data_IF_243282471768
#
_entry.id   IF_243282471768
#
_cell.length_a   1.000
_cell.length_b   1.000
_cell.length_c   1.000
_cell.angle_alpha   90.00
_cell.angle_beta   90.00
_cell.angle_gamma   90.00
#
_symmetry.space_group_name_H-M   'P 1'
#
loop_
_entity.id
_entity.type
_entity.pdbx_description
1 polymer ?
#
# COMPACT_ATOMS: atom_id res chain seq x y z
N UNK A 1 -56.92 -61.23 1.88
CA UNK A 1 -56.08 -60.12 2.93
C UNK A 1 -55.52 -58.96 1.86
N UNK A 2 -56.03 -57.77 1.61
CA UNK A 2 -55.78 -56.44 1.11
C UNK A 2 -55.58 -55.95 2.37
N UNK A 3 -54.43 -55.54 2.05
CA UNK A 3 -54.22 -53.83 3.06
C UNK A 3 -53.01 -52.95 2.20
N UNK A 4 -53.51 -52.14 1.92
CA UNK A 4 -52.48 -50.56 1.66
C UNK A 4 -50.97 -50.54 1.32
N UNK A 5 -50.81 -50.12 0.15
CA UNK A 5 -49.83 -49.01 -0.31
C UNK A 5 -50.37 -48.33 -0.71
N UNK A 6 -50.60 -47.39 -0.29
CA UNK A 6 -50.82 -45.16 -0.75
C UNK A 6 -50.34 -44.79 0.22
N UNK A 7 -49.15 -43.77 -0.20
CA UNK A 7 -48.59 -42.98 1.18
C UNK A 7 -46.91 -42.47 0.44
N UNK A 8 -46.72 -42.26 -0.89
CA UNK A 8 -45.70 -41.72 -1.10
C UNK A 8 -45.53 -40.69 -2.34
N UNK A 9 -46.67 -39.53 -2.01
CA UNK A 9 -47.16 -38.23 -3.10
C UNK A 9 -46.35 -36.99 -2.76
N UNK A 10 -47.00 -36.77 -1.44
CA UNK A 10 -46.93 -35.57 -0.81
C UNK A 10 -45.47 -35.02 -0.19
N UNK A 11 -44.83 -36.04 0.12
CA UNK A 11 -43.31 -35.36 0.48
C UNK A 11 -42.20 -34.78 -0.65
N UNK A 12 -42.43 -35.46 -2.04
CA UNK A 12 -41.43 -34.66 -2.80
C UNK A 12 -42.24 -33.38 -3.56
N UNK A 13 -43.44 -33.14 -3.03
CA UNK A 13 -43.73 -32.15 -3.87
C UNK A 13 -43.31 -30.75 -2.58
N UNK A 14 -43.43 -30.98 -1.18
CA UNK A 14 -42.99 -30.03 -0.49
C UNK A 14 -41.28 -29.59 -0.65
N UNK A 15 -40.48 -30.27 -0.88
CA UNK A 15 -39.13 -30.21 -0.72
C UNK A 15 -38.94 -29.37 -2.03
N UNK A 16 -39.66 -29.65 -3.19
CA UNK A 16 -39.46 -28.84 -4.11
C UNK A 16 -40.12 -27.37 -4.39
N UNK A 17 -40.89 -27.03 -3.38
CA UNK A 17 -41.12 -25.24 -3.23
C UNK A 17 -40.19 -24.92 -2.45
N UNK A 18 -39.48 -25.76 -1.56
CA UNK A 18 -38.68 -24.95 -0.11
C UNK A 18 -37.08 -24.55 -1.58
N UNK A 19 -36.98 -25.45 -2.18
CA UNK A 19 -35.65 -25.14 -3.04
C UNK A 19 -35.93 -24.00 -3.78
N UNK A 20 -36.68 -23.61 -5.09
CA UNK A 20 -37.34 -22.97 -5.63
C UNK A 20 -37.56 -21.44 -4.90
N UNK A 21 -37.71 -21.45 -3.38
CA UNK A 21 -38.25 -20.27 -2.57
C UNK A 21 -36.62 -19.88 -2.59
N UNK A 22 -35.64 -20.83 -1.97
CA UNK A 22 -34.39 -20.47 -1.14
C UNK A 22 -33.82 -19.72 -2.93
N UNK A 23 -33.85 -20.51 -4.03
CA UNK A 23 -33.19 -19.86 -5.28
C UNK A 23 -33.61 -18.59 -5.04
N UNK A 24 -35.36 -18.01 -5.46
CA UNK A 24 -35.59 -17.01 -5.95
C UNK A 24 -35.25 -16.04 -4.54
N UNK A 25 -34.94 -15.91 -3.69
CA UNK A 25 -34.26 -15.51 -2.72
C UNK A 25 -32.74 -14.97 -3.08
N UNK A 26 -32.25 -15.48 -3.00
CA UNK A 26 -30.83 -16.00 -3.39
C UNK A 26 -30.52 -14.85 -4.74
N UNK A 27 -31.43 -15.25 -6.07
CA UNK A 27 -31.51 -13.83 -7.45
C UNK A 27 -32.04 -12.41 -6.76
N UNK A 28 -32.79 -12.17 -6.31
CA UNK A 28 -32.90 -11.34 -5.16
C UNK A 28 -31.94 -10.61 -4.64
N UNK A 29 -31.14 -11.21 -4.13
CA UNK A 29 -29.99 -10.96 -3.38
C UNK A 29 -29.17 -10.30 -3.84
N UNK A 30 -28.95 -11.13 -4.93
CA UNK A 30 -27.71 -10.73 -6.16
C UNK A 30 -28.01 -10.02 -6.74
N UNK A 31 -29.47 -9.69 -7.03
CA UNK A 31 -29.46 -8.58 -7.97
C UNK A 31 -29.74 -7.12 -7.50
N UNK A 32 -30.02 -6.89 -6.10
CA UNK A 32 -30.02 -6.01 -5.06
C UNK A 32 -28.91 -5.85 -5.05
N UNK A 33 -27.60 -6.26 -5.24
CA UNK A 33 -26.34 -6.16 -4.59
C UNK A 33 -25.96 -5.44 -5.83
N UNK A 34 -25.98 -5.95 -7.31
CA UNK A 34 -25.70 -5.77 -8.30
C UNK A 34 -26.11 -4.29 -8.72
N UNK A 35 -27.32 -3.60 -8.86
CA UNK A 35 -28.01 -2.98 -8.73
C UNK A 35 -27.47 -1.85 -7.98
N UNK A 36 -27.22 -1.51 -6.46
CA UNK A 36 -26.29 -1.28 -5.70
C UNK A 36 -25.18 -0.71 -6.11
N UNK A 37 -24.25 -1.89 -6.73
CA UNK A 37 -22.80 -1.85 -7.25
C UNK A 37 -23.12 -0.56 -8.36
N UNK A 38 -23.47 -1.21 -9.12
CA UNK A 38 -23.67 -0.26 -10.63
C UNK A 38 -24.11 1.32 -10.37
N UNK A 39 -24.89 1.83 -9.69
CA UNK A 39 -25.36 2.39 -8.66
C UNK A 39 -23.88 3.23 -7.84
N UNK A 40 -23.37 2.73 -7.11
CA UNK A 40 -22.34 3.54 -6.41
C UNK A 40 -21.54 3.69 -7.53
N UNK A 41 -21.35 2.69 -9.08
CA UNK A 41 -20.23 3.05 -9.97
C UNK A 41 -20.63 4.16 -10.60
N UNK A 42 -22.00 4.39 -10.87
CA UNK A 42 -22.53 5.59 -11.65
C UNK A 42 -22.04 7.10 -10.81
N UNK A 43 -21.95 7.01 -9.72
CA UNK A 43 -22.19 7.79 -8.51
C UNK A 43 -20.62 8.54 -8.42
N UNK A 44 -19.57 7.73 -8.42
CA UNK A 44 -18.25 7.82 -8.46
C UNK A 44 -17.42 8.39 -9.72
N UNK A 45 -17.75 7.37 -11.27
CA UNK A 45 -18.11 8.20 -12.31
C UNK A 45 -18.33 9.44 -12.98
N UNK A 46 -19.36 9.69 -12.23
CA UNK A 46 -19.94 11.09 -12.59
C UNK A 46 -19.20 12.42 -11.52
N UNK A 47 -18.55 11.73 -10.17
CA UNK A 47 -17.78 13.00 -9.29
C UNK A 47 -16.69 12.88 -9.69
N UNK A 48 -15.62 12.11 -10.47
CA UNK A 48 -14.39 11.65 -11.12
C UNK A 48 -14.42 12.71 -12.41
N UNK A 49 -15.36 12.41 -13.15
CA UNK A 49 -15.85 13.40 -14.12
C UNK A 49 -15.98 14.72 -14.37
N UNK A 50 -16.98 15.15 -12.97
CA UNK A 50 -16.50 16.70 -12.86
C UNK A 50 -15.14 17.02 -11.91
N UNK A 51 -14.67 16.41 -11.33
CA UNK A 51 -13.45 16.90 -11.07
C UNK A 51 -12.44 16.99 -12.01
N UNK A 52 -12.36 16.59 -13.03
CA UNK A 52 -11.31 16.44 -14.52
C UNK A 52 -12.28 17.71 -15.03
N UNK A 53 -13.43 17.79 -15.44
CA UNK A 53 -13.72 19.08 -15.80
C UNK A 53 -13.10 20.02 -15.30
N UNK A 54 -13.48 20.43 -14.01
CA UNK A 54 -12.93 21.23 -12.95
C UNK A 54 -11.09 21.83 -12.95
N UNK A 55 -10.51 20.64 -12.98
CA UNK A 55 -9.04 20.98 -12.90
C UNK A 55 -8.37 21.46 -15.24
N UNK A 56 -9.55 21.11 -15.46
CA UNK A 56 -9.07 21.40 -17.38
C UNK A 56 -9.97 23.10 -17.32
N UNK A 57 -10.58 23.52 -16.43
CA UNK A 57 -11.05 24.84 -16.83
C UNK A 57 -10.22 25.57 -15.57
N UNK A 58 -9.35 25.27 -14.69
CA UNK A 58 -8.12 25.71 -14.33
C UNK A 58 -6.88 26.21 -15.16
N UNK A 59 -6.62 25.09 -15.70
CA UNK A 59 -5.48 25.11 -16.95
C UNK A 59 -5.72 26.14 -17.58
N UNK A 60 -6.65 27.00 -18.87
CA UNK A 60 -7.10 27.88 -19.38
C UNK A 60 -6.95 29.17 -19.58
N UNK A 61 -6.07 29.72 -18.51
CA UNK A 61 -6.47 31.12 -18.35
C UNK A 61 -4.52 31.51 -18.21
N UNK A 62 -3.43 31.16 -19.19
CA UNK A 62 -2.33 32.43 -19.16
C UNK A 62 -1.87 32.46 -20.83
N UNK A 63 -1.92 33.19 -21.59
CA UNK A 63 -1.07 33.79 -22.65
C UNK A 63 -0.65 34.94 -22.78
N UNK A 64 0.30 35.20 -22.18
CA UNK A 64 1.28 36.45 -22.05
C UNK A 64 0.92 37.96 -23.14
N UNK A 65 1.83 38.90 -23.22
CA UNK A 65 2.70 39.51 -22.13
C UNK A 65 2.85 41.19 -21.87
N UNK A 66 3.19 41.27 -20.68
CA UNK A 66 3.97 42.42 -20.81
C UNK A 66 5.09 42.38 -19.70
N UNK A 67 6.10 43.71 -19.87
CA UNK A 67 7.47 43.71 -18.79
C UNK A 67 7.24 44.39 -17.71
N UNK A 68 7.95 44.22 -16.65
CA UNK A 68 8.56 45.19 -15.70
C UNK A 68 8.96 44.28 -14.31
N UNK A 69 9.76 44.47 -14.20
CA UNK A 69 10.83 44.01 -13.06
C UNK A 69 9.92 44.24 -11.51
N UNK A 70 10.17 42.89 -11.42
CA UNK A 70 9.72 42.15 -10.27
C UNK A 70 10.42 41.16 -9.79
N UNK A 71 11.86 40.85 -10.08
CA UNK A 71 12.73 39.59 -9.71
C UNK A 71 12.92 39.62 -8.56
N UNK A 72 12.95 39.66 -7.04
CA UNK A 72 13.42 39.07 -5.81
C UNK A 72 12.83 38.79 -4.99
N UNK A 73 11.40 38.08 -4.94
CA UNK A 73 10.38 37.78 -3.96
C UNK A 73 10.03 36.06 -3.96
N UNK A 74 10.37 35.37 -5.09
CA UNK A 74 9.24 34.57 -5.96
C UNK A 74 10.66 32.98 -5.41
N UNK A 75 11.71 33.47 -5.66
CA UNK A 75 13.01 32.51 -5.36
C UNK A 75 13.29 32.04 -3.73
N UNK A 76 12.62 33.40 -2.77
CA UNK A 76 12.81 33.24 -1.04
C UNK A 76 11.69 32.21 -0.55
N UNK A 77 10.48 31.54 -1.41
CA UNK A 77 9.76 30.56 -1.23
C UNK A 77 10.27 28.73 -1.34
N UNK A 78 10.68 28.58 -2.45
CA UNK A 78 12.04 27.67 -2.80
C UNK A 78 12.99 26.92 -2.42
N UNK A 79 13.22 28.21 -1.45
CA UNK A 79 15.31 27.91 -0.90
C UNK A 79 14.81 28.58 0.42
N UNK A 80 13.48 27.19 1.19
CA UNK A 80 13.73 27.12 2.74
C UNK A 80 13.40 25.82 3.09
N UNK A 81 13.94 25.19 2.52
CA UNK A 81 13.96 23.76 2.52
C UNK A 81 15.50 23.12 3.13
N UNK A 82 15.63 24.72 4.04
CA UNK A 82 17.31 24.24 4.67
C UNK A 82 16.95 24.94 6.22
N UNK A 83 17.50 23.90 6.75
CA UNK A 83 17.73 24.42 8.34
C UNK A 83 16.73 24.41 9.48
N UNK A 84 15.83 24.41 9.62
CA UNK A 84 14.81 24.18 10.96
C UNK A 84 14.41 22.95 10.66
N UNK A 85 14.85 21.68 10.30
CA UNK A 85 14.17 20.46 10.35
C UNK A 85 15.25 19.50 11.67
N UNK A 86 15.63 20.60 12.47
CA UNK A 86 15.98 20.07 13.65
C UNK A 86 15.18 19.57 14.58
N UNK A 87 14.99 18.21 14.73
CA UNK A 87 14.28 17.88 16.31
C UNK A 87 12.69 17.97 16.09
N UNK A 88 12.46 17.52 14.95
CA UNK A 88 10.64 17.14 14.11
C UNK A 88 10.76 15.59 15.00
N UNK A 89 10.76 15.34 16.63
CA UNK A 89 10.86 13.81 17.01
C UNK A 89 9.16 13.43 16.30
N UNK A 90 9.27 12.13 16.53
CA UNK A 90 8.30 10.44 16.32
C UNK A 90 7.14 11.85 17.37
N UNK A 91 6.32 12.22 17.15
CA UNK A 91 5.30 12.70 18.29
C UNK A 91 4.61 11.69 18.97
N UNK A 92 4.56 10.28 18.77
CA UNK A 92 3.84 8.86 19.40
C UNK A 92 4.96 7.87 19.70
N UNK A 93 6.28 7.96 19.12
CA UNK A 93 7.39 6.86 19.34
C UNK A 93 7.42 6.12 20.39
N UNK A 94 7.34 6.76 21.71
CA UNK A 94 6.72 6.09 23.18
C UNK A 94 6.10 4.72 23.09
N UNK A 95 4.75 5.19 22.27
CA UNK A 95 3.54 5.02 22.44
C UNK A 95 3.57 3.11 21.73
N UNK A 96 5.05 2.85 21.05
CA UNK A 96 4.69 1.82 20.02
C UNK A 96 5.40 0.65 21.47
N UNK A 97 5.85 0.77 22.25
CA UNK A 97 6.63 -0.53 23.42
C UNK A 97 5.94 -1.64 23.70
N UNK A 98 4.54 -1.24 23.70
CA UNK A 98 3.78 -2.60 23.84
C UNK A 98 3.43 -3.16 22.47
N UNK A 99 3.72 -2.95 21.14
CA UNK A 99 3.61 -4.00 20.20
C UNK A 99 4.83 -4.40 19.46
N UNK A 100 6.10 -4.74 20.15
CA UNK A 100 7.31 -5.38 19.70
C UNK A 100 7.42 -6.20 20.37
N UNK A 101 6.93 -6.74 20.63
CA UNK A 101 6.81 -8.10 21.32
C UNK A 101 6.37 -9.32 20.01
N UNK A 102 7.65 -9.84 19.60
CA UNK A 102 7.55 -10.49 18.53
C UNK A 102 7.52 -12.34 19.05
N UNK A 103 7.53 -12.39 20.33
CA UNK A 103 7.42 -13.89 21.04
C UNK A 103 9.08 -14.17 21.97
N UNK A 104 9.70 -15.29 21.85
CA UNK A 104 10.69 -15.17 22.62
C UNK A 104 12.22 -15.26 21.78
N UNK A 105 12.19 -14.53 20.80
CA UNK A 105 13.36 -13.97 20.04
C UNK A 105 13.79 -15.21 19.21
N UNK A 106 13.43 -16.33 19.29
CA UNK A 106 14.23 -18.09 18.98
C UNK A 106 14.50 -17.71 17.11
N UNK A 107 13.46 -17.22 16.35
CA UNK A 107 13.44 -16.89 14.86
C UNK A 107 14.24 -16.28 14.37
N UNK A 108 15.56 -15.29 14.86
CA UNK A 108 15.99 -14.46 14.38
C UNK A 108 15.27 -13.42 13.89
N UNK A 109 16.48 -12.68 13.09
CA UNK A 109 16.40 -11.61 12.48
C UNK A 109 15.34 -11.75 10.73
N UNK A 110 14.87 -11.05 10.14
CA UNK A 110 14.32 -11.21 8.83
C UNK A 110 15.78 -11.74 7.39
N UNK A 111 15.62 -12.66 7.14
CA UNK A 111 16.98 -13.18 6.38
C UNK A 111 16.68 -12.34 4.93
N UNK A 112 15.80 -11.12 4.46
CA UNK A 112 15.84 -10.64 3.55
C UNK A 112 16.09 -9.22 3.55
N UNK A 113 16.26 -8.46 4.99
CA UNK A 113 16.75 -7.76 5.47
C UNK A 113 18.32 -6.63 4.69
N UNK A 114 18.94 -7.50 4.44
CA UNK A 114 20.25 -6.84 3.85
C UNK A 114 19.40 -6.55 2.37
N UNK A 115 18.44 -7.24 1.72
CA UNK A 115 17.97 -7.03 0.18
C UNK A 115 16.88 -5.72 0.11
N UNK A 116 16.39 -5.80 1.30
CA UNK A 116 15.31 -4.55 2.08
C UNK A 116 15.96 -3.67 1.80
N UNK A 117 17.36 -3.20 2.31
CA UNK A 117 18.27 -2.47 2.95
C UNK A 117 18.79 -1.83 1.87
N UNK A 118 19.04 -2.52 1.15
CA UNK A 118 19.88 -2.09 -0.17
C UNK A 118 19.07 -1.52 -0.98
N UNK A 119 17.76 -2.27 -1.30
CA UNK A 119 16.78 -1.02 -2.05
C UNK A 119 15.96 0.21 -1.42
N UNK A 120 16.26 0.45 -0.14
CA UNK A 120 15.73 1.40 0.19
C UNK A 120 16.85 2.68 -0.02
N UNK A 121 18.27 1.87 0.11
CA UNK A 121 19.72 2.87 -0.12
C UNK A 121 19.17 3.43 -1.93
N UNK A 122 19.28 2.49 -2.56
CA UNK A 122 18.55 2.46 -3.76
C UNK A 122 17.66 3.54 -4.49
N UNK A 123 16.63 3.48 -3.64
CA UNK A 123 15.63 4.57 -3.63
C UNK A 123 15.75 5.75 -3.38
N UNK A 124 17.12 5.73 -2.65
CA UNK A 124 17.27 7.30 -1.60
C UNK A 124 17.76 7.84 -2.65
N UNK A 125 18.81 7.45 -3.31
CA UNK A 125 20.13 7.70 -4.34
C UNK A 125 18.72 8.07 -5.61
N UNK A 126 18.04 7.57 -5.95
CA UNK A 126 16.93 7.99 -7.10
C UNK A 126 15.77 9.32 -6.51
N UNK A 127 15.57 9.30 -5.35
CA UNK A 127 14.76 10.23 -4.92
C UNK A 127 15.42 11.47 -4.45
N UNK A 128 16.57 11.36 -4.27
CA UNK A 128 17.64 12.43 -3.64
C UNK A 128 17.75 13.16 -5.45
N UNK A 129 18.20 12.11 -6.65
CA UNK A 129 18.59 12.88 -7.58
C UNK A 129 17.42 13.68 -8.53
N UNK A 130 16.31 13.02 -7.99
CA UNK A 130 15.18 13.81 -9.06
C UNK A 130 13.88 14.70 -8.06
N UNK A 131 14.81 15.08 -6.72
CA UNK A 131 13.94 15.72 -6.08
C UNK A 131 12.39 14.94 -5.24
N UNK A 132 12.22 13.73 -5.78
CA UNK A 132 11.04 13.05 -5.11
C UNK A 132 10.91 13.28 -3.68
N UNK A 133 9.61 12.84 -3.57
CA UNK A 133 9.35 12.64 -1.45
C UNK A 133 8.81 11.81 -1.69
N UNK A 134 9.47 11.05 -0.60
CA UNK A 134 8.68 9.89 -0.49
C UNK A 134 8.59 9.72 1.40
N UNK A 135 8.08 8.80 2.03
CA UNK A 135 7.48 8.37 3.13
C UNK A 135 7.47 6.91 3.21
N UNK A 136 7.99 5.77 4.24
CA UNK A 136 7.45 4.29 4.78
C UNK A 136 6.33 4.55 4.78
N UNK A 137 5.63 2.99 4.43
CA UNK A 137 4.06 2.74 4.61
C UNK A 137 4.12 1.18 4.87
N UNK A 138 2.87 1.01 5.11
CA UNK A 138 2.23 -0.38 5.39
C UNK A 138 3.31 -1.02 6.87
N UNK A 139 3.83 -2.17 5.61
CA UNK A 139 4.97 -3.08 7.06
C UNK A 139 6.22 -2.21 7.64
N UNK A 140 6.40 -1.26 6.31
CA UNK A 140 7.86 -0.80 6.81
C UNK A 140 7.58 0.22 7.47
N UNK A 141 6.70 1.43 7.56
CA UNK A 141 6.22 2.43 8.38
C UNK A 141 6.03 1.76 10.03
N UNK A 142 5.18 0.32 9.99
CA UNK A 142 5.02 -0.42 10.84
C UNK A 142 6.45 -0.73 12.10
N UNK A 143 7.04 -1.42 11.26
CA UNK A 143 8.01 -1.76 11.40
C UNK A 143 9.25 -1.08 12.29
N UNK A 144 9.41 0.24 11.26
CA UNK A 144 10.11 1.21 11.95
C UNK A 144 9.39 1.66 13.41
N UNK A 145 8.27 2.11 13.49
CA UNK A 145 7.51 2.73 14.54
C UNK A 145 7.28 1.62 15.72
N UNK A 146 7.49 0.56 15.48
CA UNK A 146 7.66 -0.81 16.77
C UNK A 146 9.02 -0.56 17.32
N UNK A 147 10.22 -0.80 16.30
CA UNK A 147 11.45 -1.42 16.41
C UNK A 147 12.11 -0.95 16.07
N UNK A 148 12.71 0.00 14.80
CA UNK A 148 13.59 0.65 13.41
C UNK A 148 14.05 -0.24 12.87
N UNK A 149 13.29 -1.59 12.67
CA UNK A 149 13.51 -2.27 12.07
C UNK A 149 12.71 -3.11 11.47
N UNK A 150 12.82 -4.28 10.03
CA UNK A 150 11.90 -4.69 9.20
C UNK A 150 10.99 -5.58 10.63
N UNK A 151 9.99 -5.80 9.33
CA UNK A 151 9.28 -6.77 10.83
C UNK A 151 9.79 -8.49 10.50
N UNK A 152 9.61 -9.36 11.32
CA UNK A 152 11.18 -10.83 11.32
C UNK A 152 10.49 -11.30 9.87
N UNK A 153 8.83 -11.39 9.67
CA UNK A 153 8.22 -11.98 8.90
C UNK A 153 7.57 -11.54 7.63
N UNK A 154 8.24 -10.29 7.48
CA UNK A 154 7.93 -9.14 6.27
C UNK A 154 8.45 -10.01 4.69
N UNK A 155 8.14 -9.81 3.78
CA UNK A 155 8.52 -10.17 2.24
C UNK A 155 8.97 -8.69 1.50
N UNK A 156 8.23 -7.66 2.11
CA UNK A 156 9.04 -6.29 1.12
C UNK A 156 9.02 -5.42 2.24
N UNK A 157 9.50 -4.28 1.25
CA UNK A 157 9.08 -2.92 1.90
C UNK A 157 8.27 -2.03 0.94
N UNK A 158 7.76 -0.90 1.80
CA UNK A 158 6.65 -0.11 0.73
C UNK A 158 7.12 1.11 1.08
N UNK A 159 6.60 1.95 0.08
CA UNK A 159 7.05 3.29 0.33
C UNK A 159 6.04 4.02 -0.02
N UNK A 160 5.20 5.34 -0.17
CA UNK A 160 4.51 6.33 -1.04
C UNK A 160 5.20 7.40 -1.66
N UNK A 161 4.62 7.48 -2.33
CA UNK A 161 5.16 8.88 -2.86
C UNK A 161 4.31 9.89 -3.96
N UNK A 162 4.57 11.04 -4.18
CA UNK A 162 3.60 12.00 -4.25
C UNK A 162 3.31 11.63 -6.25
N UNK A 163 1.79 12.01 -6.30
CA UNK A 163 1.11 11.57 -7.85
C UNK A 163 1.44 12.37 -8.42
N UNK A 164 2.10 13.70 -8.34
CA UNK A 164 3.05 14.99 -8.88
C UNK A 164 4.42 13.97 -9.89
N UNK A 165 4.46 13.09 -9.11
CA UNK A 165 6.50 13.12 -9.59
C UNK A 165 6.35 11.29 -10.43
N UNK A 166 5.07 11.09 -10.61
CA UNK A 166 4.73 9.38 -11.16
C UNK A 166 5.62 9.87 -12.24
N UNK A 167 5.01 10.80 -12.81
CA UNK A 167 5.69 10.79 -14.88
C UNK A 167 7.48 10.71 -14.98
N UNK A 168 7.55 11.63 -13.83
CA UNK A 168 9.23 11.38 -13.59
C UNK A 168 9.80 9.95 -13.23
N UNK A 169 9.03 9.14 -12.58
CA UNK A 169 9.26 8.25 -12.51
C UNK A 169 8.96 7.11 -13.58
N UNK A 170 8.29 7.21 -13.79
CA UNK A 170 7.90 6.27 -15.31
C UNK A 170 8.84 6.86 -16.41
N UNK A 171 9.12 8.24 -16.61
CA UNK A 171 9.83 8.20 -17.94
C UNK A 171 12.21 7.55 -17.20
N UNK A 172 11.58 7.62 -15.96
CA UNK A 172 13.03 6.67 -15.66
C UNK A 172 12.88 5.33 -16.13
N UNK A 173 11.95 4.81 -15.80
CA UNK A 173 11.60 3.25 -15.82
C UNK A 173 12.02 3.17 -17.21
N UNK A 174 11.58 3.86 -18.08
CA UNK A 174 11.48 3.47 -19.30
C UNK A 174 13.05 3.82 -19.91
N UNK A 175 13.97 4.89 -19.44
CA UNK A 175 15.28 4.94 -19.89
C UNK A 175 16.19 3.99 -19.29
N UNK A 176 15.75 3.04 -18.11
CA UNK A 176 16.41 1.76 -17.38
C UNK A 176 16.00 0.64 -18.31
N UNK A 177 14.71 0.73 -19.00
CA UNK A 177 14.48 -0.52 -19.80
C UNK A 177 14.99 -0.86 -20.72
N UNK A 178 15.77 0.12 -21.53
CA UNK A 178 16.30 -0.15 -22.92
C UNK A 178 17.45 -1.01 -22.83
N UNK A 179 17.47 -1.72 -21.78
CA UNK A 179 18.32 -2.81 -21.37
C UNK A 179 17.59 -4.21 -21.21
N UNK A 180 17.91 -5.01 -21.52
CA UNK A 180 16.71 -6.10 -21.94
C UNK A 180 16.63 -7.19 -20.67
N UNK A 181 15.56 -7.10 -20.20
CA UNK A 181 14.84 -7.60 -18.49
C UNK A 181 15.09 -9.12 -19.49
N UNK A 182 15.53 -10.05 -19.68
CA UNK A 182 15.27 -11.61 -20.07
C UNK A 182 15.37 -12.30 -18.84
N UNK A 183 15.95 -11.97 -17.70
CA UNK A 183 15.85 -13.28 -16.60
C UNK A 183 16.06 -12.08 -15.29
N UNK A 184 15.52 -13.03 -14.71
CA UNK A 184 15.90 -12.17 -12.98
C UNK A 184 16.98 -11.94 -12.35
N UNK A 185 17.77 -12.64 -12.97
CA UNK A 185 19.40 -12.55 -12.89
C UNK A 185 20.39 -11.42 -13.33
N UNK A 186 19.53 -10.75 -14.32
CA UNK A 186 20.68 -9.86 -14.25
C UNK A 186 21.01 -9.27 -12.51
N UNK A 187 22.37 -8.76 -12.22
CA UNK A 187 22.53 -8.03 -10.91
C UNK A 187 21.92 -6.94 -10.97
N UNK A 188 21.15 -5.98 -11.79
CA UNK A 188 20.55 -4.66 -11.85
C UNK A 188 19.37 -4.48 -11.05
N UNK A 189 19.15 -2.72 -10.84
CA UNK A 189 18.02 -2.31 -9.78
C UNK A 189 17.15 -2.12 -11.00
N UNK A 190 16.31 -2.28 -10.76
CA UNK A 190 15.19 -1.75 -12.14
C UNK A 190 13.73 -1.36 -11.44
N UNK A 191 13.41 -0.19 -11.99
CA UNK A 191 12.41 0.17 -11.73
C UNK A 191 11.09 0.16 -12.44
N UNK A 192 9.93 -0.78 -11.98
CA UNK A 192 9.29 -1.25 -13.07
C UNK A 192 8.08 -0.42 -12.66
N UNK A 193 7.26 0.22 -14.09
CA UNK A 193 6.07 0.45 -13.53
C UNK A 193 4.95 -0.37 -14.63
N UNK A 194 3.61 -1.22 -14.04
CA UNK A 194 2.58 -1.78 -14.91
C UNK A 194 2.46 -1.40 -16.01
N UNK A 195 1.94 -1.77 -17.32
CA UNK A 195 1.63 -1.11 -18.13
C UNK A 195 0.21 -0.38 -18.48
N UNK A 196 -0.28 -0.78 -17.35
CA UNK A 196 -1.81 -0.19 -17.28
C UNK A 196 -1.86 0.19 -16.02
N UNK A 197 -0.48 1.04 -15.39
CA UNK A 197 -0.45 1.54 -14.11
C UNK A 197 -1.29 2.60 -14.14
N UNK A 198 -2.05 3.93 -15.25
CA UNK A 198 -3.16 4.94 -15.26
C UNK A 198 -4.49 4.23 -15.04
N UNK A 199 -4.44 3.55 -15.35
CA UNK A 199 -6.14 2.89 -14.95
C UNK A 199 -6.15 2.26 -13.37
N UNK A 200 -7.36 2.94 -12.89
CA UNK A 200 -7.67 2.21 -11.65
C UNK A 200 -7.02 0.85 -11.40
N UNK A 201 -7.02 0.62 -10.08
CA UNK A 201 -6.61 -0.97 -9.79
C UNK A 201 -7.18 -2.31 -10.40
N UNK A 202 -8.36 -2.44 -10.22
CA UNK A 202 -9.36 -3.03 -10.65
C UNK A 202 -9.34 -3.55 -11.77
N UNK A 203 -8.76 -2.55 -12.57
CA UNK A 203 -8.84 -2.38 -14.46
C UNK A 203 -7.39 -2.98 -15.03
N UNK A 204 -6.34 -3.37 -14.28
CA UNK A 204 -5.11 -3.08 -14.58
C UNK A 204 -5.37 -4.69 -14.33
N UNK A 205 -4.16 -5.00 -15.68
CA UNK A 205 -3.97 -6.21 -16.23
C UNK A 205 -2.47 -7.14 -15.15
N UNK A 206 -2.20 -8.05 -14.87
CA UNK A 206 -0.97 -8.50 -14.59
C UNK A 206 0.00 -8.84 -16.01
N UNK A 207 1.62 -8.27 -15.78
CA UNK A 207 2.50 -8.51 -17.20
C UNK A 207 3.50 -9.51 -16.82
N UNK A 208 4.10 -10.53 -17.42
CA UNK A 208 5.52 -11.03 -16.29
C UNK A 208 6.67 -10.18 -17.06
N UNK A 209 7.80 -10.46 -16.50
CA UNK A 209 8.55 -8.96 -16.89
C UNK A 209 8.94 -9.11 -18.34
N UNK A 210 9.14 -10.39 -18.72
CA UNK A 210 8.65 -10.12 -20.91
C UNK A 210 7.97 -9.29 -21.19
N UNK A 211 6.89 -8.82 -20.24
CA UNK A 211 5.99 -8.00 -20.60
C UNK A 211 4.65 -8.50 -21.21
N UNK A 212 4.58 -9.98 -21.76
CA UNK A 212 3.38 -10.83 -21.79
C UNK A 212 2.33 -10.55 -21.10
N UNK A 213 1.04 -10.50 -20.95
CA UNK A 213 0.14 -10.54 -20.10
C UNK A 213 -0.46 -11.89 -19.66
N UNK A 214 -0.34 -12.21 -18.64
CA UNK A 214 -0.58 -13.13 -17.49
C UNK A 214 -2.08 -13.11 -16.96
N UNK A 215 -2.69 -14.49 -16.45
CA UNK A 215 -3.85 -14.25 -15.56
C UNK A 215 -3.37 -14.41 -13.95
N UNK A 216 -2.44 -15.18 -13.27
CA UNK A 216 -2.09 -14.86 -12.41
C UNK A 216 -0.68 -14.65 -11.71
N UNK A 217 -0.18 -14.24 -10.43
CA UNK A 217 1.03 -14.25 -10.48
C UNK A 217 2.65 -15.03 -10.94
N UNK A 218 2.95 -14.85 -12.18
CA UNK A 218 4.46 -15.49 -12.33
C UNK A 218 5.75 -14.74 -12.04
N UNK A 219 5.68 -13.71 -10.57
CA UNK A 219 6.76 -13.02 -10.06
C UNK A 219 6.75 -11.65 -9.79
N UNK A 220 7.33 -10.68 -9.70
CA UNK A 220 7.89 -9.64 -9.37
C UNK A 220 7.08 -8.26 -10.06
N UNK A 221 6.79 -8.69 -11.40
CA UNK A 221 6.56 -8.10 -12.59
C UNK A 221 4.80 -7.80 -12.73
N UNK A 222 4.53 -9.14 -12.02
CA UNK A 222 2.82 -9.68 -12.26
C UNK A 222 2.27 -8.97 -11.32
N UNK A 223 2.07 -7.89 -10.94
CA UNK A 223 1.53 -7.36 -10.04
C UNK A 223 0.13 -6.40 -10.75
N UNK A 224 -0.93 -5.86 -10.08
CA UNK A 224 -1.92 -4.93 -9.97
C UNK A 224 -1.86 -4.08 -9.44
N UNK A 225 -1.17 -4.14 -8.27
CA UNK A 225 -0.95 -3.03 -7.20
C UNK A 225 0.19 -3.48 -6.78
N UNK A 226 1.09 -2.87 -6.29
CA UNK A 226 1.35 -1.40 -6.15
C UNK A 226 1.63 -0.25 -7.72
N UNK A 227 1.79 0.90 -7.83
CA UNK A 227 2.09 1.16 -8.91
C UNK A 227 2.94 0.60 -9.92
N UNK A 228 4.10 1.03 -9.12
CA UNK A 228 5.26 0.31 -9.41
C UNK A 228 5.91 -0.62 -8.69
N UNK A 229 7.24 -1.13 -8.74
CA UNK A 229 8.20 -1.86 -7.78
C UNK A 229 9.66 -1.25 -7.86
N UNK A 230 10.46 -1.06 -7.28
CA UNK A 230 11.67 -1.10 -7.50
C UNK A 230 12.33 -2.54 -7.39
N UNK A 231 12.55 -3.47 -8.02
CA UNK A 231 13.12 -4.95 -8.10
C UNK A 231 14.91 -5.15 -8.65
N UNK A 232 15.21 -5.51 -7.29
CA UNK A 232 16.30 -6.50 -7.43
C UNK A 232 16.47 -8.02 -7.44
N UNK A 233 16.62 -8.59 -8.13
CA UNK A 233 16.75 -10.48 -7.76
C UNK A 233 15.39 -10.51 -7.83
N UNK A 234 15.30 -11.58 -6.28
CA UNK A 234 14.21 -11.91 -5.82
C UNK A 234 13.32 -10.73 -4.75
N UNK A 235 13.90 -10.04 -4.42
CA UNK A 235 13.46 -8.40 -3.13
C UNK A 235 13.06 -7.43 -4.30
N UNK A 236 12.43 -6.38 -3.94
CA UNK A 236 10.74 -5.90 -4.50
C UNK A 236 10.70 -4.91 -2.91
N UNK A 237 10.52 -3.34 -3.85
CA UNK A 237 10.02 -2.37 -2.46
C UNK A 237 8.94 -2.27 -3.50
N UNK A 238 7.63 -1.74 -2.80
CA UNK A 238 6.28 -1.36 -3.50
C UNK A 238 6.51 0.14 -3.49
N UNK A 239 5.83 0.58 -4.14
CA UNK A 239 5.74 2.34 -4.54
C UNK A 239 4.35 2.20 -4.84
N UNK A 240 3.71 2.77 -3.45
CA UNK A 240 2.40 3.50 -3.79
C UNK A 240 2.07 4.98 -3.60
N UNK A 241 0.92 5.62 -3.93
CA UNK A 241 0.98 6.95 -4.37
C UNK A 241 0.11 7.51 -3.29
N UNK A 242 -0.02 8.80 -2.79
CA UNK A 242 -0.30 9.76 -2.46
C UNK A 242 -0.70 11.14 -3.12
N UNK A 243 -1.97 11.79 -2.68
CA UNK A 243 -1.88 12.94 -3.26
C UNK A 243 -2.45 14.25 -2.27
N UNK A 244 -2.17 15.64 -2.59
CA UNK A 244 -2.83 16.27 -1.90
C UNK A 244 -4.36 16.80 -1.94
N UNK A 245 -5.17 16.96 -1.42
CA UNK A 245 -6.84 17.34 -1.98
C UNK A 245 -7.22 18.09 -0.66
N UNK A 246 -7.00 19.49 -1.15
CA UNK A 246 -7.14 20.90 0.21
C UNK A 246 -6.38 20.63 1.09
N UNK A 247 -7.08 20.57 2.25
CA UNK A 247 -6.61 20.59 3.86
C UNK A 247 -6.16 19.10 4.08
N UNK A 248 -6.19 17.84 2.65
CA UNK A 248 -6.07 16.71 3.54
C UNK A 248 -4.84 15.36 2.34
N UNK A 249 -4.77 14.46 2.67
CA UNK A 249 -3.46 14.20 1.85
C UNK A 249 -3.97 12.69 1.64
N UNK A 250 -4.78 12.46 0.23
CA UNK A 250 -5.55 10.86 -0.02
C UNK A 250 -4.37 9.66 -0.79
N UNK A 251 -4.98 8.67 0.03
CA UNK A 251 -3.88 7.87 -0.83
C UNK A 251 -4.82 7.11 -1.99
N UNK A 252 -4.23 6.73 -3.13
CA UNK A 252 -4.27 6.11 -4.55
C UNK A 252 -4.21 4.66 -4.18
N UNK A 253 -5.05 3.87 -4.70
CA UNK A 253 -6.18 4.49 -5.72
C UNK A 253 -7.25 4.82 -4.77
N UNK A 254 -7.81 3.74 -3.93
CA UNK A 254 -8.98 3.71 -2.89
C UNK A 254 -9.20 5.29 -2.72
N UNK A 255 -8.81 6.20 -2.52
CA UNK A 255 -9.20 7.74 -2.32
C UNK A 255 -9.44 7.99 -0.75
N UNK A 256 -9.12 6.35 0.24
CA UNK A 256 -9.28 6.92 1.36
C UNK A 256 -7.97 5.62 1.70
N UNK A 257 -7.42 5.78 2.82
CA UNK A 257 -7.64 6.83 3.63
C UNK A 257 -6.93 7.99 3.41
N UNK A 258 -7.94 9.18 4.44
CA UNK A 258 -7.74 10.79 3.84
C UNK A 258 -7.08 11.25 5.46
N UNK A 259 -5.97 11.81 5.32
CA UNK A 259 -5.39 12.61 6.53
C UNK A 259 -5.46 13.64 6.54
N UNK A 260 -5.59 14.84 7.40
CA UNK A 260 -5.24 16.45 7.69
C UNK A 260 -4.22 16.39 7.71
N UNK A 261 -3.43 17.40 6.59
CA UNK A 261 -2.10 18.03 6.03
C UNK A 261 -1.26 17.91 7.12
N UNK A 262 -1.66 18.72 8.46
CA UNK A 262 -1.09 19.15 9.72
C UNK A 262 -0.94 17.68 10.77
N UNK A 263 -1.61 16.79 10.59
CA UNK A 263 -1.60 15.84 11.18
C UNK A 263 -0.37 14.67 10.67
N UNK A 264 -0.19 15.09 9.23
CA UNK A 264 0.58 14.20 8.27
C UNK A 264 1.92 14.82 7.56
N UNK A 265 1.92 16.35 7.76
CA UNK A 265 2.48 16.98 7.03
C UNK A 265 3.82 17.95 8.44
N UNK A 266 4.54 18.26 8.51
CA UNK A 266 6.41 17.80 7.61
C UNK A 266 6.01 16.39 8.01
N UNK A 267 6.86 15.90 6.49
CA UNK A 267 7.70 14.29 6.46
C UNK A 267 8.49 14.69 7.78
N UNK A 268 8.55 13.45 9.09
CA UNK A 268 9.99 13.79 9.58
C UNK A 268 10.94 12.24 9.33
N UNK A 269 12.03 12.71 10.16
CA UNK A 269 12.84 11.85 9.76
C UNK A 269 12.59 10.61 10.85
N UNK A 270 13.38 9.03 10.43
CA UNK A 270 12.98 8.36 11.17
C UNK A 270 14.12 7.64 10.85
N UNK A 271 14.50 6.50 12.05
CA UNK A 271 15.35 5.60 11.78
C UNK A 271 14.47 3.78 11.13
N UNK A 272 15.28 3.28 10.09
CA UNK A 272 14.41 2.16 9.81
C UNK A 272 16.00 0.97 9.23
N UNK A 273 16.34 -0.06 10.29
CA UNK A 273 17.00 -0.83 9.36
C UNK A 273 18.50 0.02 9.41
N UNK A 274 18.51 0.99 10.46
CA UNK A 274 19.91 1.53 11.07
C UNK A 274 20.07 2.65 9.98
N UNK A 275 18.96 3.10 8.75
CA UNK A 275 19.22 4.52 8.13
C UNK A 275 18.37 5.42 8.61
N UNK A 276 18.63 6.69 8.28
CA UNK A 276 17.79 7.94 8.38
C UNK A 276 16.85 8.00 7.25
N UNK A 277 15.49 7.97 7.00
CA UNK A 277 14.13 7.57 6.08
C UNK A 277 13.51 8.64 6.40
N UNK A 278 12.42 8.95 5.84
CA UNK A 278 11.33 9.89 5.79
C UNK A 278 9.60 8.82 6.14
N UNK A 279 8.76 9.88 6.93
CA UNK A 279 7.99 9.20 8.08
C UNK A 279 6.64 9.72 7.79
N UNK A 280 5.77 9.80 8.21
CA UNK A 280 4.64 10.44 8.13
C UNK A 280 4.30 11.35 9.95
N UNK A 281 4.53 13.06 9.99
CA UNK A 281 4.11 13.30 11.50
C UNK A 281 3.59 12.78 12.43
N UNK A 282 2.91 11.99 12.55
CA UNK A 282 1.79 10.88 13.17
C UNK A 282 1.70 9.55 12.69
N UNK A 283 2.55 8.81 13.02
CA UNK A 283 2.97 7.64 12.08
C UNK A 283 1.51 6.55 12.68
N UNK A 284 1.09 6.51 13.62
CA UNK A 284 0.23 5.66 14.40
C UNK A 284 -1.07 6.13 13.59
N UNK A 285 -1.85 7.20 13.84
CA UNK A 285 -2.66 7.92 12.67
C UNK A 285 -2.85 7.35 11.64
N UNK A 286 -1.57 6.65 10.64
CA UNK A 286 -1.25 6.63 9.41
C UNK A 286 -1.72 4.78 8.92
N UNK A 287 -1.14 4.22 10.33
CA UNK A 287 -0.82 2.26 10.90
C UNK A 287 -2.42 1.99 11.06
N UNK A 288 -3.29 2.89 11.77
CA UNK A 288 -4.37 2.76 12.67
C UNK A 288 -5.32 2.55 11.25
N UNK A 289 -5.29 3.30 9.98
CA UNK A 289 -5.97 3.10 9.03
C UNK A 289 -5.80 1.96 8.70
N UNK A 290 -4.36 1.50 8.04
CA UNK A 290 -4.36 0.40 7.63
C UNK A 290 -4.39 -1.09 8.14
N UNK A 291 -4.06 -1.18 9.73
CA UNK A 291 -4.29 -1.86 10.61
C UNK A 291 -5.47 -1.89 11.76
N UNK A 292 -6.49 -3.15 11.78
CA UNK A 292 -7.21 -3.00 12.58
C UNK A 292 -6.52 -3.22 14.00
N UNK A 293 -5.04 -3.63 13.90
CA UNK A 293 -4.20 -4.23 15.12
C UNK A 293 -2.85 -3.89 14.97
N UNK A 294 -2.42 -3.37 15.98
CA UNK A 294 -0.88 -3.26 15.57
C UNK A 294 -0.10 -3.68 16.59
N UNK A 295 -0.79 -5.01 16.73
CA UNK A 295 0.15 -5.77 17.70
C UNK A 295 0.50 -6.96 16.10
N UNK A 296 1.50 -7.40 16.69
CA UNK A 296 2.57 -8.37 15.63
C UNK A 296 1.10 -9.91 15.54
N UNK A 297 0.93 -10.01 14.07
CA UNK A 297 0.21 -10.36 13.98
C UNK A 297 1.04 -12.14 13.83
N UNK A 298 2.14 -12.39 13.82
CA UNK A 298 2.69 -13.45 14.23
C UNK A 298 3.52 -13.58 15.32
N UNK A 299 3.77 -14.43 16.24
CA UNK A 299 4.64 -14.42 17.19
C UNK A 299 5.54 -15.87 17.31
N UNK A 300 6.88 -15.51 17.81
CA UNK A 300 7.71 -16.47 17.67
C UNK A 300 7.67 -17.62 19.35
N UNK A 301 8.18 -18.32 18.75
CA UNK A 301 8.17 -19.39 19.95
C UNK A 301 8.85 -20.68 19.51
N UNK A 302 9.80 -20.97 20.41
CA UNK A 302 10.99 -22.41 19.94
C UNK A 302 11.25 -22.29 18.32
N UNK A 303 11.97 -21.58 17.78
CA UNK A 303 12.13 -21.34 16.47
C UNK A 303 11.50 -21.11 15.29
N UNK A 304 9.62 -21.34 15.67
CA UNK A 304 8.65 -21.56 14.70
C UNK A 304 7.70 -20.05 14.90
N UNK A 305 7.44 -19.49 13.83
CA UNK A 305 6.27 -18.10 13.70
C UNK A 305 5.09 -19.19 13.86
N UNK A 306 4.00 -18.41 14.99
CA UNK A 306 2.87 -18.97 14.84
C UNK A 306 1.78 -17.81 14.69
N UNK A 307 0.67 -17.70 14.35
CA UNK A 307 -0.56 -16.56 13.92
C UNK A 307 -0.86 -16.31 15.62
N UNK A 308 -0.95 -15.10 15.52
CA UNK A 308 -1.05 -14.29 16.92
C UNK A 308 -2.37 -14.53 17.64
N UNK A 309 -2.27 -15.26 18.29
CA UNK A 309 -3.96 -15.32 19.12
C UNK A 309 -3.93 -15.72 20.81
N UNK A 310 -5.05 -14.64 21.72
CA UNK A 310 -4.50 -14.41 22.80
C UNK A 310 -4.50 -16.27 23.83
N UNK A 311 -4.89 -17.08 23.04
CA UNK A 311 -4.21 -18.60 23.73
C UNK A 311 -2.60 -18.53 23.36
N UNK A 312 -2.10 -18.32 22.48
CA UNK A 312 -0.90 -18.69 22.03
C UNK A 312 0.23 -17.57 22.57
N UNK A 313 -0.49 -16.40 23.09
CA UNK A 313 0.17 -15.63 23.10
C UNK A 313 0.30 -15.21 25.25
N UNK A 314 -0.62 -16.70 25.95
CA UNK A 314 -0.71 -16.38 27.11
C UNK A 314 0.10 -17.80 27.18
N UNK A 315 0.31 -19.02 26.42
CA UNK A 315 1.10 -19.94 26.32
C UNK A 315 2.61 -19.37 26.07
N UNK A 316 3.33 -18.44 25.31
CA UNK A 316 4.63 -18.08 25.70
C UNK A 316 4.55 -17.03 26.76
N UNK A 317 3.81 -16.45 27.20
CA UNK A 317 4.40 -15.37 28.44
C UNK A 317 4.02 -16.33 29.74
N UNK A 318 3.49 -17.77 29.55
CA UNK A 318 3.56 -18.69 30.78
C UNK A 318 4.78 -19.40 30.58
N UNK A 319 5.11 -19.66 29.83
CA UNK A 319 6.61 -20.26 29.62
C UNK A 319 8.07 -19.40 29.71
N UNK A 320 7.83 -17.96 29.25
CA UNK A 320 8.99 -16.66 29.52
C UNK A 320 9.04 -16.91 30.93
N UNK A 321 7.45 -16.61 32.03
CA UNK A 321 7.89 -16.72 33.73
C UNK A 321 8.62 -17.55 34.05
N UNK A 322 8.64 -19.49 33.64
CA UNK A 322 9.26 -20.46 33.99
C UNK A 322 10.45 -20.58 33.79
N UNK A 323 11.29 -19.87 33.08
CA UNK A 323 12.77 -19.37 32.74
C UNK A 323 13.19 -18.63 33.92
#
# INVERSE_FOLDING_TARGET
>A
MEKNRRGGSAFTTMMNIEVRFFALLMLTVITIYIVFDTQRESNLSTELHKINRLLRRSGRHSSSPSSSSTQNKESEEKEKLSEDENELAWLDRNDSKPYRDYGDETCGINTDRMGFLFLIRKWQEIAKANNIRYFLDFGSLLGAWRDEETIPYDADTDIRVHNDDLETLFNLSIRVRKMSWDSYDDNGVHLYFTKDWRKPYHMRRRFSCKGKEVPDYEGQCSFTDPTARLIHRQWHLDLFVYTDYHDTILFIPDGRPAFLKNDFLPLVRCDFMGIEVRCPKKPRLVLQEHYSNLMPSKVCFNKTWYESSEPIMKLIHSKKNTK
#
